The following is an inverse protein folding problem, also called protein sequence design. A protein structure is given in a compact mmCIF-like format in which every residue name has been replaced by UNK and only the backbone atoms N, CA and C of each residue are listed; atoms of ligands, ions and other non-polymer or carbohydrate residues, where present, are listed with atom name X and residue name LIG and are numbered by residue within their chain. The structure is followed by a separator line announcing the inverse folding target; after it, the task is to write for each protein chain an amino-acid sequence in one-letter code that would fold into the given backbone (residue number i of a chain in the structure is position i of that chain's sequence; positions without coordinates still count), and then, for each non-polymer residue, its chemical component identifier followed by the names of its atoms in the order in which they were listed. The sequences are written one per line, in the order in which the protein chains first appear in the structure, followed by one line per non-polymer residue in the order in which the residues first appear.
data_IF_650542272694
#
_entry.id   IF_650542272694
#
_cell.length_a   1.000
_cell.length_b   1.000
_cell.length_c   1.000
_cell.angle_alpha   90.00
_cell.angle_beta   90.00
_cell.angle_gamma   90.00
#
_symmetry.space_group_name_H-M   'P 1'
#
loop_
_entity.id
_entity.type
_entity.pdbx_description
1 polymer ?
#
# COMPACT_ATOMS: atom_id res chain seq x y z
N UNK A 1 -19.16 -31.51 -33.22
CA UNK A 1 -18.12 -31.91 -33.78
C UNK A 1 -17.45 -30.44 -34.47
N UNK A 2 -16.52 -29.45 -33.89
CA UNK A 2 -15.77 -28.97 -34.09
C UNK A 2 -14.19 -28.90 -34.16
N UNK A 3 -13.62 -28.53 -35.09
CA UNK A 3 -12.28 -28.67 -34.69
C UNK A 3 -10.99 -27.02 -34.74
N UNK A 4 -10.39 -26.96 -33.50
CA UNK A 4 -9.99 -25.88 -33.37
C UNK A 4 -8.61 -25.45 -33.50
N UNK A 5 -8.12 -26.97 -33.42
CA UNK A 5 -6.12 -26.78 -33.88
C UNK A 5 -6.27 -28.59 -34.27
N UNK A 6 -5.30 -28.45 -35.70
CA UNK A 6 -4.89 -29.45 -35.88
C UNK A 6 -3.94 -29.45 -36.47
N UNK A 7 -2.29 -30.24 -35.74
CA UNK A 7 -1.26 -29.94 -37.02
C UNK A 7 0.10 -30.13 -35.41
N UNK A 8 1.07 -29.92 -35.86
CA UNK A 8 2.25 -30.17 -34.93
C UNK A 8 2.52 -29.13 -34.16
N UNK A 9 2.03 -28.80 -32.62
CA UNK A 9 2.63 -27.80 -31.78
C UNK A 9 3.77 -27.91 -31.05
N UNK A 10 4.86 -26.78 -30.99
CA UNK A 10 6.34 -27.33 -30.03
C UNK A 10 5.60 -26.77 -28.90
N UNK A 11 6.73 -28.01 -27.99
CA UNK A 11 6.49 -27.56 -26.63
C UNK A 11 7.86 -27.78 -26.38
N UNK A 12 7.92 -27.29 -25.15
CA UNK A 12 8.96 -27.23 -24.16
C UNK A 12 8.77 -27.16 -22.30
N UNK A 13 9.25 -28.07 -22.00
CA UNK A 13 9.43 -28.37 -20.44
C UNK A 13 8.20 -29.56 -20.42
N UNK A 14 8.12 -29.87 -21.59
CA UNK A 14 6.66 -31.04 -21.44
C UNK A 14 5.08 -30.19 -20.94
N UNK A 15 4.96 -29.29 -21.53
CA UNK A 15 3.52 -28.57 -21.00
C UNK A 15 3.16 -27.10 -22.05
N UNK A 16 1.67 -27.38 -21.81
CA UNK A 16 0.70 -26.88 -22.79
C UNK A 16 -0.13 -26.78 -21.89
N UNK A 17 -1.02 -25.39 -21.86
CA UNK A 17 -1.96 -24.46 -21.42
C UNK A 17 -3.12 -24.41 -21.89
N UNK A 18 -4.44 -24.44 -21.17
CA UNK A 18 -5.61 -23.97 -21.83
C UNK A 18 -5.56 -22.67 -20.96
N UNK A 19 -5.97 -21.25 -21.53
CA UNK A 19 -5.75 -20.37 -20.47
C UNK A 19 -8.00 -19.52 -20.74
N UNK A 20 -7.96 -18.76 -19.71
CA UNK A 20 -9.65 -18.46 -19.99
C UNK A 20 -9.71 -17.45 -18.84
N UNK A 21 -8.60 -17.14 -18.34
CA UNK A 21 -8.21 -15.71 -17.42
C UNK A 21 -8.56 -16.78 -15.77
N UNK A 22 -7.59 -17.26 -15.68
CA UNK A 22 -6.76 -18.00 -14.56
C UNK A 22 -7.18 -17.15 -13.61
N UNK A 23 -7.60 -17.86 -12.45
CA UNK A 23 -7.41 -17.57 -10.89
C UNK A 23 -5.63 -17.57 -10.63
N UNK A 24 -5.22 -16.28 -10.31
CA UNK A 24 -4.29 -16.45 -10.44
C UNK A 24 -3.03 -15.52 -11.66
N UNK A 25 -1.74 -16.12 -11.77
CA UNK A 25 -0.86 -16.13 -12.84
C UNK A 25 -0.91 -17.34 -13.20
N UNK A 26 -2.06 -17.82 -12.76
CA UNK A 26 -1.69 -19.39 -14.01
C UNK A 26 -0.63 -20.31 -12.92
N UNK A 27 -1.00 -21.32 -12.55
CA UNK A 27 -0.02 -21.91 -11.67
C UNK A 27 0.93 -23.57 -12.56
N UNK A 28 2.08 -23.85 -11.76
CA UNK A 28 2.59 -24.98 -12.17
C UNK A 28 2.15 -26.31 -12.27
N UNK A 29 2.62 -27.27 -11.96
CA UNK A 29 1.99 -28.89 -12.48
C UNK A 29 1.60 -29.38 -10.89
N UNK A 30 1.95 -28.75 -9.71
CA UNK A 30 1.51 -28.62 -8.75
C UNK A 30 0.23 -28.13 -8.03
N UNK A 31 -0.12 -26.80 -8.43
CA UNK A 31 -0.92 -25.99 -8.14
C UNK A 31 -2.36 -26.62 -9.03
N UNK A 32 -1.78 -26.83 -10.13
CA UNK A 32 -2.49 -27.58 -11.20
C UNK A 32 -3.25 -28.85 -11.03
N UNK A 33 -2.63 -29.46 -10.20
CA UNK A 33 -3.62 -31.08 -10.27
C UNK A 33 -3.05 -30.89 -8.29
N UNK A 34 -3.65 -30.07 -7.69
CA UNK A 34 -3.57 -30.82 -6.36
C UNK A 34 -5.12 -31.42 -6.35
N UNK A 35 -4.70 -32.24 -5.81
CA UNK A 35 -6.83 -33.17 -4.90
C UNK A 35 -6.51 -33.79 -6.41
N UNK A 36 -6.03 -34.21 -7.50
CA UNK A 36 -6.54 -34.70 -8.60
C UNK A 36 -6.00 -36.42 -8.66
N UNK A 37 -6.65 -37.02 -9.13
CA UNK A 37 -6.43 -38.53 -9.27
C UNK A 37 -5.16 -38.86 -10.73
N UNK A 38 -5.27 -38.13 -11.79
CA UNK A 38 -4.37 -37.84 -12.95
C UNK A 38 -3.80 -36.68 -12.71
N UNK A 39 -2.37 -36.81 -13.56
CA UNK A 39 -1.23 -35.98 -13.85
C UNK A 39 -1.08 -35.34 -15.15
N UNK A 40 -2.06 -35.78 -16.10
CA UNK A 40 -1.92 -35.29 -17.50
C UNK A 40 -2.55 -34.31 -18.29
N UNK A 41 -3.96 -34.06 -17.47
CA UNK A 41 -4.59 -32.92 -17.50
C UNK A 41 -4.63 -32.05 -16.42
N UNK A 42 -3.81 -31.22 -15.11
CA UNK A 42 -4.21 -30.50 -14.14
C UNK A 42 -5.35 -29.53 -14.61
N UNK A 43 -7.06 -29.65 -13.43
CA UNK A 43 -7.50 -28.65 -13.86
C UNK A 43 -8.00 -28.41 -12.42
N UNK A 44 -7.26 -28.17 -11.23
CA UNK A 44 -7.79 -27.62 -10.24
C UNK A 44 -7.47 -26.12 -9.84
N UNK A 45 -6.82 -25.31 -11.20
CA UNK A 45 -7.56 -24.23 -10.90
C UNK A 45 -8.48 -23.48 -11.77
N UNK A 46 -9.91 -22.99 -11.45
CA UNK A 46 -10.72 -22.62 -12.07
C UNK A 46 -9.83 -21.24 -13.40
N UNK A 47 -10.65 -21.55 -14.66
CA UNK A 47 -9.83 -20.98 -15.68
C UNK A 47 -8.70 -21.08 -16.53
N UNK A 48 -7.91 -22.55 -16.33
CA UNK A 48 -6.99 -22.83 -16.66
C UNK A 48 -6.93 -24.93 -16.78
N UNK A 49 -6.37 -24.86 -17.85
CA UNK A 49 -5.53 -26.53 -17.76
C UNK A 49 -4.39 -26.43 -18.02
N UNK A 50 -3.32 -27.44 -17.04
CA UNK A 50 -1.94 -27.89 -17.32
C UNK A 50 -2.18 -28.59 -17.87
N UNK A 51 -0.92 -28.75 -19.29
CA UNK A 51 -1.53 -30.37 -20.27
C UNK A 51 -0.05 -30.97 -20.13
N UNK A 52 0.17 -32.19 -19.97
CA UNK A 52 1.80 -32.40 -19.58
C UNK A 52 1.59 -33.64 -20.81
N UNK A 53 2.55 -33.48 -21.66
CA UNK A 53 2.90 -34.31 -22.49
C UNK A 53 4.36 -34.92 -21.94
N UNK A 54 5.00 -36.35 -22.80
CA UNK A 54 5.84 -37.17 -22.32
C UNK A 54 7.44 -36.27 -23.08
N UNK A 55 7.37 -36.02 -23.89
CA UNK A 55 8.43 -35.48 -24.74
C UNK A 55 8.82 -33.88 -24.16
N UNK A 56 9.66 -33.72 -23.57
CA UNK A 56 10.02 -32.37 -22.88
C UNK A 56 10.35 -31.43 -23.75
N UNK A 57 11.01 -31.44 -24.87
CA UNK A 57 10.91 -30.28 -26.04
C UNK A 57 11.39 -31.07 -27.15
N UNK A 58 10.44 -30.66 -28.40
CA UNK A 58 10.32 -30.37 -29.45
C UNK A 58 8.64 -30.31 -30.02
N UNK A 59 8.34 -31.14 -31.43
CA UNK A 59 7.10 -30.85 -31.61
C UNK A 59 6.18 -32.25 -31.38
N UNK A 60 5.05 -32.02 -30.95
CA UNK A 60 3.70 -33.01 -30.80
C UNK A 60 2.67 -32.74 -31.74
N UNK A 61 2.03 -33.78 -32.43
CA UNK A 61 1.04 -33.92 -32.97
C UNK A 61 -0.69 -33.39 -32.21
N UNK A 62 -1.15 -32.31 -32.50
CA UNK A 62 -2.31 -32.24 -31.49
C UNK A 62 -3.27 -31.37 -32.09
N UNK A 63 -4.57 -31.98 -31.74
CA UNK A 63 -5.68 -31.87 -32.06
C UNK A 63 -6.51 -30.96 -30.75
N UNK A 64 -7.00 -30.17 -31.19
CA UNK A 64 -8.49 -29.59 -29.99
C UNK A 64 -9.73 -29.99 -30.86
N UNK A 65 -10.58 -30.19 -30.04
CA UNK A 65 -12.06 -30.56 -30.85
C UNK A 65 -12.78 -29.93 -29.52
N UNK A 66 -13.86 -29.33 -30.00
CA UNK A 66 -15.02 -29.30 -29.02
C UNK A 66 -16.50 -29.59 -29.82
N UNK A 67 -17.24 -30.42 -28.78
CA UNK A 67 -18.47 -31.34 -29.23
C UNK A 67 -19.64 -30.78 -28.44
N UNK A 68 -20.87 -31.34 -29.07
CA UNK A 68 -21.98 -30.56 -28.31
C UNK A 68 -22.57 -32.04 -27.30
N UNK A 69 -21.82 -33.56 -27.61
CA UNK A 69 -21.97 -34.65 -26.86
C UNK A 69 -20.70 -35.01 -26.54
N UNK A 70 -20.84 -36.04 -25.57
CA UNK A 70 -19.60 -37.09 -25.09
C UNK A 70 -18.90 -37.90 -26.56
N UNK A 71 -17.91 -37.36 -26.88
CA UNK A 71 -17.20 -38.27 -28.39
C UNK A 71 -17.08 -40.00 -27.86
N UNK A 72 -17.54 -40.70 -28.52
CA UNK A 72 -16.77 -41.81 -28.45
C UNK A 72 -15.28 -41.93 -27.97
N UNK A 73 -15.02 -43.05 -27.24
CA UNK A 73 -13.69 -43.67 -26.81
C UNK A 73 -12.93 -44.09 -28.07
N UNK A 74 -12.17 -43.74 -28.62
CA UNK A 74 -11.37 -44.55 -29.77
C UNK A 74 -10.38 -45.13 -28.95
N UNK A 75 -9.93 -46.58 -29.01
CA UNK A 75 -8.92 -47.42 -28.76
C UNK A 75 -7.99 -47.24 -28.97
N UNK A 76 -7.69 -46.48 -30.30
CA UNK A 76 -6.66 -46.02 -30.42
C UNK A 76 -5.41 -45.35 -29.14
N UNK A 77 -5.83 -44.61 -28.45
CA UNK A 77 -5.12 -43.81 -27.78
C UNK A 77 -5.09 -44.97 -26.36
N UNK A 78 -3.57 -44.37 -26.25
CA UNK A 78 -2.54 -44.92 -25.04
C UNK A 78 -3.08 -44.52 -23.45
N UNK A 79 -3.29 -43.71 -23.60
CA UNK A 79 -3.37 -42.84 -22.20
C UNK A 79 -4.34 -41.89 -22.22
N UNK A 80 -5.24 -42.15 -21.72
CA UNK A 80 -6.77 -41.07 -21.23
C UNK A 80 -7.08 -40.36 -20.13
N UNK A 81 -7.29 -39.26 -20.17
CA UNK A 81 -7.94 -38.71 -18.92
C UNK A 81 -8.90 -38.19 -18.79
N UNK A 82 -10.17 -37.32 -17.99
CA UNK A 82 -11.16 -37.32 -17.80
C UNK A 82 -11.04 -35.94 -16.83
N UNK A 83 -10.91 -34.61 -16.97
CA UNK A 83 -11.13 -33.48 -15.92
C UNK A 83 -12.73 -32.82 -16.48
N UNK A 84 -12.71 -31.70 -15.28
CA UNK A 84 -14.05 -30.85 -15.67
C UNK A 84 -12.55 -29.29 -15.87
N UNK A 85 -13.38 -28.54 -16.31
CA UNK A 85 -13.38 -27.49 -16.94
C UNK A 85 -14.31 -26.32 -17.45
N UNK A 86 -13.98 -25.12 -16.43
CA UNK A 86 -15.22 -24.05 -16.50
C UNK A 86 -14.59 -22.73 -16.67
N UNK A 87 -14.34 -22.17 -18.10
CA UNK A 87 -13.67 -20.90 -18.22
C UNK A 87 -14.67 -20.33 -16.94
N UNK A 88 -13.38 -18.72 -17.35
CA UNK A 88 -13.83 -17.58 -16.82
C UNK A 88 -14.00 -16.21 -17.41
N UNK A 89 -13.91 -16.26 -18.86
CA UNK A 89 -13.63 -15.54 -19.43
C UNK A 89 -13.96 -16.06 -21.08
N UNK A 90 -14.73 -15.56 -21.67
CA UNK A 90 -14.95 -15.91 -23.12
C UNK A 90 -13.92 -15.80 -24.08
N UNK A 91 -12.56 -15.25 -23.68
CA UNK A 91 -11.32 -15.46 -24.28
C UNK A 91 -10.40 -16.72 -23.99
N UNK A 92 -11.16 -18.22 -24.49
CA UNK A 92 -10.10 -18.96 -24.17
C UNK A 92 -9.40 -19.20 -25.19
N UNK A 93 -8.45 -20.00 -24.79
CA UNK A 93 -7.00 -20.25 -25.57
C UNK A 93 -6.16 -21.71 -25.55
N UNK A 94 -5.35 -22.03 -26.11
CA UNK A 94 -4.47 -23.40 -25.91
C UNK A 94 -3.14 -21.98 -26.20
N UNK A 95 -2.61 -22.02 -24.93
CA UNK A 95 -1.04 -21.64 -24.86
C UNK A 95 -0.12 -22.40 -24.94
N UNK A 96 1.01 -21.68 -25.69
CA UNK A 96 2.37 -22.39 -25.97
C UNK A 96 3.19 -21.95 -24.50
N UNK A 97 3.94 -22.40 -24.25
CA UNK A 97 5.02 -22.27 -23.13
C UNK A 97 5.60 -21.11 -23.81
N UNK A 98 6.49 -19.84 -23.04
CA UNK A 98 6.81 -18.64 -23.35
C UNK A 98 5.73 -17.72 -24.32
N UNK A 99 4.58 -18.18 -24.43
CA UNK A 99 4.03 -17.14 -25.23
C UNK A 99 4.48 -17.35 -26.61
N UNK A 100 4.89 -18.67 -27.11
CA UNK A 100 5.20 -18.77 -28.56
C UNK A 100 3.84 -19.07 -29.46
N UNK A 101 2.80 -19.71 -29.16
CA UNK A 101 1.81 -19.78 -29.70
C UNK A 101 0.34 -19.52 -29.09
N UNK A 102 -0.50 -19.26 -29.20
CA UNK A 102 -1.91 -18.73 -29.10
C UNK A 102 -3.22 -18.72 -29.87
N UNK A 103 -4.06 -19.87 -29.51
CA UNK A 103 -4.48 -20.53 -30.63
C UNK A 103 -6.52 -20.44 -29.65
N UNK A 104 -7.36 -19.55 -30.39
CA UNK A 104 -8.54 -19.30 -29.72
C UNK A 104 -9.69 -20.95 -30.01
N UNK A 105 -10.34 -21.00 -28.45
CA UNK A 105 -10.83 -22.11 -28.50
C UNK A 105 -12.51 -21.87 -28.56
N UNK A 106 -13.39 -22.24 -29.01
CA UNK A 106 -14.57 -21.60 -29.19
C UNK A 106 -15.45 -22.30 -28.11
N UNK A 107 -15.36 -21.95 -26.32
CA UNK A 107 -15.17 -22.51 -25.57
C UNK A 107 -16.78 -20.87 -24.88
N UNK A 108 -17.68 -21.63 -24.67
CA UNK A 108 -18.11 -20.29 -24.14
C UNK A 108 -18.26 -20.08 -22.35
N UNK A 109 -18.28 -18.71 -22.16
CA UNK A 109 -17.82 -18.07 -20.70
C UNK A 109 -18.86 -18.82 -19.58
N UNK A 110 -18.51 -19.62 -18.51
CA UNK A 110 -19.16 -19.88 -17.75
C UNK A 110 -20.23 -21.10 -18.00
N UNK A 111 -19.77 -21.75 -18.90
CA UNK A 111 -20.37 -23.39 -19.37
C UNK A 111 -19.33 -23.93 -18.92
N UNK A 112 -19.93 -25.52 -18.09
CA UNK A 112 -19.22 -26.12 -17.67
C UNK A 112 -18.99 -27.60 -18.55
N UNK A 113 -17.43 -27.54 -19.02
CA UNK A 113 -17.07 -28.85 -19.65
C UNK A 113 -16.61 -29.63 -18.99
N UNK A 114 -16.76 -31.01 -19.72
CA UNK A 114 -15.55 -32.18 -19.22
C UNK A 114 -15.09 -32.10 -20.47
N UNK A 115 -13.81 -32.10 -20.01
CA UNK A 115 -12.53 -32.60 -21.11
C UNK A 115 -11.95 -33.64 -20.98
N UNK A 116 -11.60 -34.33 -21.74
CA UNK A 116 -10.75 -35.37 -22.47
C UNK A 116 -9.40 -35.35 -22.69
N UNK A 117 -8.64 -35.12 -22.35
CA UNK A 117 -7.22 -35.33 -22.71
C UNK A 117 -6.94 -37.02 -22.83
N UNK A 118 -6.17 -36.91 -24.12
CA UNK A 118 -5.67 -39.25 -24.79
C UNK A 118 -4.54 -37.95 -25.32
N UNK A 119 -3.26 -39.24 -24.94
CA UNK A 119 -2.43 -39.09 -25.52
C UNK A 119 -2.19 -40.45 -26.21
N UNK A 120 -0.61 -40.29 -27.18
CA UNK A 120 -0.62 -42.00 -27.70
C UNK A 120 1.12 -41.51 -28.10
N UNK A 121 2.16 -42.45 -28.02
CA UNK A 121 3.48 -42.79 -28.29
C UNK A 121 4.43 -42.20 -27.61
N UNK A 122 3.72 -42.29 -26.17
CA UNK A 122 4.05 -40.42 -25.27
C UNK A 122 5.52 -41.54 -24.81
N UNK A 123 6.10 -42.91 -24.13
CA UNK A 123 6.80 -43.23 -24.04
C UNK A 123 8.34 -43.52 -25.22
N UNK A 124 8.03 -44.26 -26.23
CA UNK A 124 8.46 -43.94 -27.36
C UNK A 124 9.02 -42.41 -27.85
N UNK A 125 8.50 -41.36 -27.91
CA UNK A 125 8.57 -40.38 -28.35
C UNK A 125 9.70 -39.32 -26.82
N UNK A 126 9.46 -40.13 -25.89
CA UNK A 126 10.38 -39.67 -24.68
C UNK A 126 11.56 -40.20 -24.82
N UNK A 127 11.68 -41.67 -24.59
CA UNK A 127 12.82 -42.72 -25.03
C UNK A 127 14.11 -41.71 -26.13
N UNK A 128 13.13 -41.48 -26.83
CA UNK A 128 13.96 -41.13 -28.36
C UNK A 128 13.85 -39.60 -28.67
N UNK A 129 13.54 -38.83 -27.32
CA UNK A 129 13.76 -36.96 -27.43
C UNK A 129 14.88 -36.55 -28.45
N UNK A 130 15.83 -37.00 -27.92
CA UNK A 130 16.92 -36.28 -28.99
C UNK A 130 16.68 -36.03 -30.63
N UNK A 131 15.93 -37.50 -31.13
CA UNK A 131 15.70 -37.07 -32.68
C UNK A 131 14.53 -35.81 -32.59
N UNK A 132 13.43 -35.51 -32.00
CA UNK A 132 12.29 -34.85 -32.33
C UNK A 132 12.30 -33.32 -31.68
N UNK A 133 13.71 -32.85 -31.19
CA UNK A 133 14.35 -31.81 -30.93
C UNK A 133 14.06 -30.67 -31.89
N UNK A 134 14.29 -30.59 -33.32
CA UNK A 134 13.76 -30.19 -34.82
C UNK A 134 13.49 -30.93 -35.46
N UNK A 135 12.21 -31.80 -35.14
CA UNK A 135 11.89 -32.55 -36.47
C UNK A 135 10.55 -33.03 -35.74
N UNK A 136 9.09 -33.33 -36.30
CA UNK A 136 8.35 -33.56 -35.81
C UNK A 136 8.02 -35.16 -35.06
N UNK A 137 7.78 -35.03 -34.11
CA UNK A 137 7.42 -36.33 -32.87
C UNK A 137 6.20 -36.61 -33.41
N UNK A 138 6.43 -38.01 -32.73
CA UNK A 138 5.81 -39.29 -33.22
C UNK A 138 4.69 -39.30 -31.84
N UNK A 139 4.71 -38.49 -30.81
CA UNK A 139 3.76 -38.48 -30.16
C UNK A 139 2.73 -37.23 -30.44
N UNK A 140 1.35 -38.12 -29.95
CA UNK A 140 -0.04 -37.09 -31.06
C UNK A 140 -0.61 -37.25 -29.49
N UNK A 141 -1.66 -35.95 -29.38
CA UNK A 141 -2.52 -35.74 -28.51
C UNK A 141 -3.89 -35.26 -28.65
N UNK A 142 -4.97 -35.53 -28.26
CA UNK A 142 -6.18 -35.17 -28.79
C UNK A 142 -6.66 -34.47 -27.34
N UNK A 143 -7.48 -33.13 -27.51
CA UNK A 143 -8.23 -32.56 -26.18
C UNK A 143 -9.37 -32.36 -26.77
N UNK A 144 -10.33 -32.99 -26.14
CA UNK A 144 -12.11 -33.07 -26.30
C UNK A 144 -12.70 -32.26 -25.63
N UNK A 145 -13.48 -31.39 -25.66
CA UNK A 145 -14.34 -30.77 -25.10
C UNK A 145 -16.05 -30.50 -25.29
N UNK A 146 -16.70 -30.94 -24.02
CA UNK A 146 -18.18 -31.13 -24.42
C UNK A 146 -18.79 -30.49 -23.27
N UNK A 147 -19.88 -29.81 -23.33
CA UNK A 147 -20.95 -29.16 -22.40
C UNK A 147 -21.13 -30.45 -21.28
N UNK A 148 -21.19 -30.12 -19.66
CA UNK A 148 -20.92 -31.45 -18.77
C UNK A 148 -21.25 -30.86 -17.62
N UNK A 149 -22.30 -31.50 -16.58
CA UNK A 149 -22.02 -31.44 -15.09
C UNK A 149 -20.37 -31.15 -14.79
N UNK A 150 -19.74 -30.39 -13.93
CA UNK A 150 -18.91 -30.76 -13.44
C UNK A 150 -18.67 -31.88 -12.55
N UNK A 151 -17.50 -32.88 -12.91
CA UNK A 151 -17.50 -34.18 -12.04
C UNK A 151 -15.70 -34.60 -11.68
N UNK A 152 -15.79 -35.47 -11.00
CA UNK A 152 -14.40 -35.76 -10.41
C UNK A 152 -13.32 -35.63 -11.67
N UNK A 153 -11.88 -35.62 -11.55
CA UNK A 153 -10.71 -36.23 -12.33
C UNK A 153 -11.18 -37.96 -12.12
N UNK A 154 -10.38 -38.31 -13.51
CA UNK A 154 -10.40 -40.02 -13.78
C UNK A 154 -9.34 -40.48 -14.47
N UNK A 155 -8.87 -41.50 -14.61
CA UNK A 155 -8.13 -41.88 -15.43
C UNK A 155 -8.70 -43.32 -16.30
N UNK A 156 -9.49 -43.15 -17.36
CA UNK A 156 -9.64 -44.00 -18.24
C UNK A 156 -9.34 -45.13 -18.72
N UNK A 157 -7.97 -44.39 -19.27
CA UNK A 157 -6.91 -45.61 -19.71
C UNK A 157 -5.63 -45.07 -19.31
N UNK A 158 -4.60 -46.29 -18.92
CA UNK A 158 -3.39 -45.74 -18.90
C UNK A 158 -2.60 -47.35 -19.17
N UNK A 159 -1.52 -46.73 -20.00
CA UNK A 159 -0.40 -47.58 -20.83
C UNK A 159 0.44 -47.31 -20.49
N UNK A 160 1.33 -45.75 -20.05
CA UNK A 160 2.49 -45.46 -20.66
C UNK A 160 3.19 -45.28 -19.42
N UNK A 161 4.23 -45.37 -19.12
CA UNK A 161 5.24 -45.15 -17.55
C UNK A 161 5.07 -43.76 -17.73
N UNK A 162 5.06 -42.69 -18.51
CA UNK A 162 5.10 -41.32 -18.68
C UNK A 162 3.62 -40.85 -17.72
N UNK A 163 2.71 -41.65 -18.24
CA UNK A 163 1.18 -41.36 -18.10
C UNK A 163 1.39 -41.52 -16.41
N UNK A 164 1.99 -42.59 -16.04
CA UNK A 164 1.96 -43.42 -14.30
C UNK A 164 2.70 -42.65 -13.18
N UNK A 165 3.68 -41.97 -14.24
CA UNK A 165 4.36 -41.21 -13.25
C UNK A 165 3.97 -39.73 -13.15
N UNK A 166 3.03 -38.93 -13.61
CA UNK A 166 2.29 -38.01 -13.51
C UNK A 166 1.31 -38.47 -12.95
N UNK A 167 0.38 -39.51 -12.94
CA UNK A 167 -0.73 -39.65 -11.92
C UNK A 167 -0.08 -39.99 -10.22
N UNK A 168 1.23 -40.77 -10.10
CA UNK A 168 1.64 -41.05 -9.28
C UNK A 168 1.91 -39.46 -8.62
N UNK A 169 2.79 -38.56 -9.15
CA UNK A 169 2.99 -37.05 -8.53
C UNK A 169 1.43 -36.12 -8.35
N UNK A 170 0.30 -36.40 -9.12
CA UNK A 170 -0.36 -36.14 -8.52
C UNK A 170 -1.47 -36.30 -7.68
N UNK A 171 -1.34 -37.56 -7.02
CA UNK A 171 -1.67 -37.83 -5.62
C UNK A 171 -1.06 -38.07 -4.99
N UNK A 172 -0.46 -37.46 -5.04
CA UNK A 172 1.09 -37.07 -3.63
C UNK A 172 0.81 -36.19 -3.59
N UNK A 173 0.13 -35.26 -3.87
CA UNK A 173 -0.37 -33.57 -3.82
C UNK A 173 -0.97 -33.76 -2.72
N UNK A 174 -0.61 -32.39 -1.59
CA UNK A 174 -2.40 -32.55 -0.59
C UNK A 174 -2.94 -31.44 -1.57
N UNK A 175 -4.19 -31.74 -1.33
CA UNK A 175 -5.31 -31.02 -1.54
C UNK A 175 -5.08 -29.61 -1.13
N UNK A 176 -5.91 -28.60 -2.33
CA UNK A 176 -5.31 -27.40 -1.93
C UNK A 176 -6.56 -26.32 -0.90
N UNK A 177 -5.90 -25.91 0.00
CA UNK A 177 -6.80 -25.17 0.48
C UNK A 177 -8.50 -24.97 0.42
N UNK A 178 -9.36 -24.99 1.44
CA UNK A 178 -10.44 -24.49 0.56
C UNK A 178 -10.52 -22.87 0.67
N UNK A 179 -11.52 -22.66 -0.30
CA UNK A 179 -12.16 -21.21 -0.10
C UNK A 179 -12.07 -20.66 1.18
N UNK A 180 -12.64 -20.76 2.42
CA UNK A 180 -12.93 -20.79 3.66
C UNK A 180 -11.48 -20.56 4.75
N UNK A 181 -10.39 -21.81 4.28
CA UNK A 181 -8.84 -21.88 4.51
C UNK A 181 -8.53 -20.18 3.80
N UNK A 182 -8.46 -19.88 2.08
CA UNK A 182 -8.07 -19.23 1.63
C UNK A 182 -8.43 -17.29 2.16
N UNK A 183 -9.63 -17.61 2.60
CA UNK A 183 -10.40 -16.50 3.27
C UNK A 183 -9.88 -16.15 4.56
N UNK A 184 -9.71 -17.22 5.55
CA UNK A 184 -9.18 -17.13 6.79
C UNK A 184 -7.52 -16.64 6.80
N UNK A 185 -6.83 -17.02 5.63
CA UNK A 185 -5.61 -16.47 5.29
C UNK A 185 -5.53 -14.87 4.92
N UNK A 186 -6.04 -14.65 4.44
CA UNK A 186 -6.18 -13.59 3.79
C UNK A 186 -6.84 -12.49 5.09
N UNK A 187 -7.82 -12.74 5.62
CA UNK A 187 -8.12 -12.48 6.80
C UNK A 187 -6.98 -11.82 7.39
N UNK A 188 -6.09 -13.07 7.95
CA UNK A 188 -5.10 -13.01 8.58
C UNK A 188 -3.64 -12.04 8.50
N UNK A 189 -3.77 -12.41 6.86
CA UNK A 189 -2.14 -11.37 6.44
C UNK A 189 -3.18 -9.62 6.47
N UNK A 190 -4.19 -9.07 6.32
CA UNK A 190 -4.84 -8.15 6.12
C UNK A 190 -4.80 -7.55 8.01
N UNK A 191 -5.30 -8.82 8.82
CA UNK A 191 -4.93 -7.94 10.40
C UNK A 191 -3.56 -7.91 10.86
N UNK A 192 -2.32 -8.51 10.37
CA UNK A 192 -1.12 -8.60 10.26
C UNK A 192 -0.70 -7.23 9.80
N UNK A 193 -1.33 -6.93 8.52
CA UNK A 193 -0.63 -5.32 7.71
C UNK A 193 -1.55 -4.29 8.64
N UNK A 194 -2.64 -4.85 8.94
CA UNK A 194 -3.53 -3.12 10.08
C UNK A 194 -2.38 -2.86 10.84
N UNK A 195 -2.62 -3.93 11.47
CA UNK A 195 -1.13 -3.79 13.13
C UNK A 195 0.20 -3.20 12.32
N UNK A 196 0.94 -3.85 11.32
CA UNK A 196 1.86 -3.19 11.43
C UNK A 196 1.55 -1.67 10.57
N UNK A 197 0.50 -1.33 10.16
CA UNK A 197 0.70 -0.02 9.70
C UNK A 197 0.16 0.68 10.91
N UNK A 198 -0.42 0.11 11.97
CA UNK A 198 -0.44 0.83 13.21
C UNK A 198 0.49 1.03 14.41
N UNK A 199 1.62 0.37 14.53
CA UNK A 199 2.97 0.21 14.95
C UNK A 199 3.52 1.12 14.43
N UNK A 200 3.27 1.46 12.72
CA UNK A 200 4.81 2.06 11.86
C UNK A 200 3.95 3.33 12.16
N UNK A 201 2.73 3.41 12.13
CA UNK A 201 2.21 5.54 12.59
C UNK A 201 2.79 5.73 13.70
N UNK A 202 2.87 4.81 14.83
CA UNK A 202 2.61 5.33 16.52
C UNK A 202 4.24 5.54 16.54
N UNK A 203 5.24 4.75 16.11
CA UNK A 203 6.35 5.22 15.70
C UNK A 203 6.87 6.00 15.40
N UNK A 204 6.45 6.74 14.07
CA UNK A 204 6.28 8.09 13.26
C UNK A 204 5.96 8.96 14.46
N UNK A 205 4.73 8.73 14.83
CA UNK A 205 5.01 10.14 15.67
C UNK A 205 5.26 10.24 16.58
N UNK A 206 6.14 9.32 17.74
CA UNK A 206 6.87 8.96 18.67
C UNK A 206 8.30 10.04 17.92
N UNK A 207 8.44 9.44 17.38
CA UNK A 207 10.03 10.45 16.37
C UNK A 207 9.81 11.44 16.39
N UNK A 208 8.29 11.98 15.61
CA UNK A 208 8.23 13.24 15.17
C UNK A 208 7.96 14.55 16.38
N UNK A 209 7.25 13.85 17.62
CA UNK A 209 7.50 14.40 19.20
C UNK A 209 8.08 14.53 19.92
N UNK A 210 9.75 13.80 19.80
CA UNK A 210 10.84 13.82 20.99
C UNK A 210 10.27 12.38 21.50
N UNK A 211 9.92 11.50 20.91
CA UNK A 211 10.19 10.09 21.77
C UNK A 211 8.48 9.71 22.56
N UNK A 212 7.53 10.53 22.65
CA UNK A 212 6.58 10.53 23.43
C UNK A 212 4.79 10.63 22.33
N UNK A 213 4.03 9.79 22.90
CA UNK A 213 2.82 10.55 21.86
C UNK A 213 2.25 11.48 21.90
N UNK A 214 2.14 12.48 21.07
CA UNK A 214 1.20 13.69 21.62
C UNK A 214 -0.02 13.06 21.66
N UNK A 215 -1.08 13.86 22.82
CA UNK A 215 -2.43 13.85 23.28
C UNK A 215 -3.67 14.01 21.95
N UNK A 216 -4.92 13.69 22.03
CA UNK A 216 -5.41 13.98 21.12
C UNK A 216 -5.64 15.27 20.83
N UNK A 217 -5.07 15.79 21.95
CA UNK A 217 -5.89 17.97 22.34
C UNK A 217 -4.65 18.72 21.41
N UNK A 218 -2.82 17.36 21.32
CA UNK A 218 -2.44 18.13 20.72
C UNK A 218 -2.24 18.17 18.99
N UNK A 219 -2.89 16.71 19.21
CA UNK A 219 -2.91 16.58 17.36
C UNK A 219 -4.20 17.10 16.73
N UNK A 220 -5.06 17.50 17.05
CA UNK A 220 -6.54 18.78 16.68
C UNK A 220 -5.91 19.67 17.12
N UNK A 221 -5.39 20.68 17.98
CA UNK A 221 -5.45 21.96 17.98
C UNK A 221 -4.60 22.53 16.50
N UNK A 222 -5.73 23.98 16.05
CA UNK A 222 -5.24 24.48 15.35
C UNK A 222 -3.83 25.21 15.60
N UNK A 223 -3.55 26.12 14.44
CA UNK A 223 -2.32 26.60 14.92
C UNK A 223 -1.08 26.36 14.59
N UNK A 224 -0.32 27.01 15.75
CA UNK A 224 1.50 26.51 15.13
C UNK A 224 2.11 25.86 16.17
N UNK A 225 1.00 24.60 16.16
CA UNK A 225 1.86 23.43 16.94
C UNK A 225 3.08 22.55 16.56
N UNK A 226 2.96 22.74 14.90
CA UNK A 226 4.25 22.26 14.31
C UNK A 226 5.37 22.73 14.22
N UNK A 227 5.47 24.33 14.42
CA UNK A 227 5.98 24.70 14.86
C UNK A 227 6.99 24.81 16.09
N UNK A 228 6.29 24.58 17.23
CA UNK A 228 6.64 24.51 18.87
C UNK A 228 7.14 22.52 18.57
N UNK A 229 6.04 21.59 17.74
CA UNK A 229 6.86 20.17 17.48
C UNK A 229 7.91 20.38 16.90
N UNK A 230 8.48 21.12 15.82
CA UNK A 230 9.63 20.88 15.24
C UNK A 230 11.07 21.87 16.04
N UNK A 231 10.28 22.67 17.08
CA UNK A 231 11.51 23.35 17.69
C UNK A 231 11.97 22.77 19.13
N UNK A 232 10.93 22.09 19.73
CA UNK A 232 11.10 21.92 21.23
C UNK A 232 9.60 20.76 21.35
N UNK A 233 9.76 19.53 20.91
CA UNK A 233 8.19 18.80 21.08
C UNK A 233 8.21 18.35 22.61
N UNK A 234 8.72 18.52 23.48
CA UNK A 234 8.81 18.35 24.67
C UNK A 234 8.47 19.59 25.21
N UNK A 235 8.33 20.90 25.06
CA UNK A 235 7.45 22.07 25.57
C UNK A 235 6.22 21.75 25.13
N UNK A 236 5.75 21.34 24.04
CA UNK A 236 4.28 20.91 23.48
C UNK A 236 3.68 20.23 23.92
N UNK A 237 4.23 18.59 24.39
CA UNK A 237 3.79 18.35 26.02
C UNK A 237 3.20 18.67 27.40
N UNK A 238 4.63 19.93 27.73
CA UNK A 238 4.65 20.58 29.08
C UNK A 238 3.20 21.11 28.64
N UNK A 239 3.02 22.16 27.62
CA UNK A 239 2.07 23.04 27.51
C UNK A 239 0.69 22.31 27.84
N UNK A 240 0.45 21.38 26.74
CA UNK A 240 -1.03 20.29 27.18
C UNK A 240 -1.10 19.72 28.01
N UNK A 241 -0.42 20.00 29.12
CA UNK A 241 -0.52 19.49 30.59
C UNK A 241 -0.45 19.96 31.65
N UNK A 242 -0.56 21.70 31.17
CA UNK A 242 -1.29 22.60 31.85
C UNK A 242 -2.59 23.10 31.62
N UNK A 243 -3.04 23.58 33.27
CA UNK A 243 -4.46 24.12 33.63
C UNK A 243 -4.31 25.05 32.13
N UNK A 244 -5.63 25.39 31.53
CA UNK A 244 -6.06 26.50 30.90
C UNK A 244 -5.75 27.98 31.25
N UNK A 245 -5.73 28.62 32.44
CA UNK A 245 -5.39 29.57 33.29
C UNK A 245 -3.90 29.48 33.12
N UNK A 246 -2.68 28.18 33.16
CA UNK A 246 -1.18 28.79 32.85
C UNK A 246 -0.92 28.25 31.73
N UNK A 247 -1.89 27.80 30.80
CA UNK A 247 -1.82 28.02 29.06
C UNK A 247 -1.33 29.53 28.84
N UNK A 248 -2.80 30.56 29.33
CA UNK A 248 -3.03 31.88 29.07
C UNK A 248 -1.74 32.61 29.53
N UNK A 249 -1.24 32.21 30.93
CA UNK A 249 -0.25 32.76 31.50
C UNK A 249 0.95 32.72 30.61
N UNK A 250 1.78 31.83 29.89
CA UNK A 250 2.49 31.95 29.47
C UNK A 250 2.70 32.50 27.94
N UNK A 251 0.92 32.24 27.35
CA UNK A 251 1.41 33.03 26.06
C UNK A 251 1.09 35.04 26.38
N UNK A 252 0.99 35.35 27.47
CA UNK A 252 0.76 36.32 27.94
C UNK A 252 2.27 36.71 28.10
N UNK A 253 3.15 36.15 28.71
CA UNK A 253 4.83 35.96 28.90
C UNK A 253 5.56 35.89 27.83
N UNK A 254 5.30 35.18 26.89
CA UNK A 254 5.61 34.69 25.57
C UNK A 254 5.43 36.11 24.20
N UNK A 255 4.34 36.72 24.47
CA UNK A 255 4.02 37.79 23.59
C UNK A 255 4.62 39.05 23.91
N UNK A 256 4.91 39.13 25.45
CA UNK A 256 5.65 40.15 26.24
C UNK A 256 7.00 40.37 26.25
N UNK A 257 7.87 39.31 25.95
CA UNK A 257 8.88 38.83 25.81
C UNK A 257 9.24 38.92 24.42
N UNK A 258 8.91 38.47 23.34
CA UNK A 258 8.47 38.88 21.98
C UNK A 258 8.39 39.96 21.74
N UNK A 259 7.68 41.38 22.53
CA UNK A 259 7.49 42.83 22.16
C UNK A 259 9.03 43.53 22.61
N UNK A 260 9.47 42.98 23.76
CA UNK A 260 10.59 43.71 24.40
C UNK A 260 12.17 43.28 23.40
N UNK A 261 12.11 41.74 23.12
CA UNK A 261 13.35 41.16 22.29
C UNK A 261 13.03 42.57 20.71
N UNK A 262 12.04 42.90 20.18
CA UNK A 262 11.45 43.76 19.10
C UNK A 262 11.68 45.28 19.55
N UNK A 263 12.06 45.43 20.79
CA UNK A 263 12.09 47.22 20.94
C UNK A 263 10.62 47.40 20.79
N UNK A 264 9.36 46.71 20.60
CA UNK A 264 8.42 47.66 20.68
C UNK A 264 7.16 47.76 21.43
N UNK A 265 8.04 46.97 22.90
CA UNK A 265 7.82 47.43 24.74
C UNK A 265 7.23 48.92 24.61
N UNK A 266 8.46 49.71 24.40
CA UNK A 266 8.55 50.97 24.42
C UNK A 266 7.99 52.03 23.61
N UNK A 267 7.23 51.01 22.66
CA UNK A 267 6.93 52.62 21.47
C UNK A 267 4.88 52.34 22.16
N UNK A 268 4.29 54.40 22.03
CA UNK A 268 3.79 54.51 23.49
C UNK A 268 2.21 54.51 22.50
N UNK A 269 1.74 53.61 20.90
CA UNK A 269 0.64 52.94 20.64
C UNK A 269 0.55 52.07 20.88
N UNK A 270 1.62 51.10 21.27
CA UNK A 270 1.47 49.47 21.57
C UNK A 270 1.25 48.79 22.60
N UNK A 271 1.94 49.98 23.77
CA UNK A 271 2.12 50.06 24.99
C UNK A 271 0.26 49.43 25.63
N UNK A 272 -0.97 49.98 25.16
CA UNK A 272 -2.18 50.06 25.36
C UNK A 272 -2.98 48.42 25.09
N UNK A 273 -2.32 48.14 23.75
CA UNK A 273 -2.66 46.63 23.16
C UNK A 273 -2.01 45.62 23.77
N UNK A 274 -0.73 45.52 24.80
CA UNK A 274 0.31 44.89 25.58
C UNK A 274 -0.98 44.38 27.09
N UNK A 275 -1.27 45.91 27.28
CA UNK A 275 -1.90 46.02 28.64
C UNK A 275 -3.23 45.41 28.37
N UNK A 276 -3.87 45.63 26.76
CA UNK A 276 -5.43 44.71 27.00
C UNK A 276 -5.06 43.42 26.80
N UNK A 277 -4.39 43.07 26.60
CA UNK A 277 -3.66 41.42 26.05
C UNK A 277 -4.07 40.85 27.61
N UNK A 278 -3.02 41.51 28.49
CA UNK A 278 -2.51 41.16 29.40
C UNK A 278 -3.93 40.45 30.78
N UNK A 279 -4.42 41.47 30.37
CA UNK A 279 -5.87 42.16 31.39
C UNK A 279 -7.17 40.88 30.36
N UNK A 280 -6.69 40.34 29.28
CA UNK A 280 -7.77 39.85 28.59
C UNK A 280 -8.55 40.16 28.15
N UNK A 281 -8.57 41.63 27.79
CA UNK A 281 -9.38 42.51 27.12
C UNK A 281 -9.54 42.87 25.71
N UNK A 282 -10.51 42.88 24.99
CA UNK A 282 -10.51 43.16 23.69
C UNK A 282 -8.85 44.25 23.38
N UNK A 283 -8.42 43.65 22.50
CA UNK A 283 -7.43 44.35 21.75
C UNK A 283 -7.87 45.66 21.42
N UNK A 284 -7.51 47.05 21.42
CA UNK A 284 -7.85 48.24 20.98
C UNK A 284 -6.74 48.70 19.52
N UNK A 285 -7.53 49.87 18.72
CA UNK A 285 -7.31 50.34 17.33
C UNK A 285 -5.93 50.74 17.70
N UNK A 286 -5.21 50.12 16.70
CA UNK A 286 -5.15 49.07 15.49
C UNK A 286 -5.62 47.97 15.28
N UNK A 287 -5.46 47.48 16.49
CA UNK A 287 -5.35 45.63 16.58
C UNK A 287 -7.07 45.28 16.81
N UNK A 288 -7.67 45.68 16.74
CA UNK A 288 -9.14 45.82 16.65
C UNK A 288 -9.85 45.06 15.73
N UNK A 289 -9.34 45.29 14.70
CA UNK A 289 -10.18 44.81 13.59
C UNK A 289 -9.96 44.48 12.27
N UNK A 290 -8.93 45.26 12.12
CA UNK A 290 -8.26 45.35 10.50
C UNK A 290 -6.79 44.95 10.64
N UNK A 291 -6.55 43.95 10.52
CA UNK A 291 -5.30 43.18 10.44
C UNK A 291 -4.06 44.53 9.59
N UNK A 292 -5.17 44.99 8.21
CA UNK A 292 -3.76 45.68 7.59
C UNK A 292 -3.72 47.03 8.32
N UNK A 293 -4.06 47.70 8.81
CA UNK A 293 -4.26 48.98 9.75
C UNK A 293 -3.16 48.84 10.47
N UNK A 294 -2.63 47.61 11.35
CA UNK A 294 -1.52 48.00 12.34
C UNK A 294 -0.38 47.69 11.26
N UNK A 295 -0.65 46.83 10.11
CA UNK A 295 0.99 46.58 9.69
C UNK A 295 1.07 47.62 8.78
N UNK A 296 0.38 48.33 8.18
CA UNK A 296 0.72 50.11 7.88
C UNK A 296 1.35 50.98 8.41
N UNK A 297 0.55 51.08 9.95
CA UNK A 297 1.33 51.99 11.23
C UNK A 297 2.80 51.26 11.28
N UNK A 298 2.99 50.36 11.16
CA UNK A 298 3.74 49.18 11.65
C UNK A 298 5.18 50.00 10.91
N UNK A 299 4.96 49.95 9.85
CA UNK A 299 5.83 50.25 8.49
C UNK A 299 5.92 52.03 8.71
N UNK A 300 4.76 52.40 8.52
CA UNK A 300 5.16 53.60 8.12
C UNK A 300 5.74 54.65 9.84
N UNK A 301 5.94 53.76 10.71
CA UNK A 301 6.05 54.70 12.16
C UNK A 301 7.69 54.57 12.17
N UNK A 302 7.98 55.73 12.32
CA UNK A 302 9.64 56.06 12.65
C UNK A 302 10.28 55.73 13.85
N UNK A 303 9.58 56.10 14.37
CA UNK A 303 10.00 55.37 16.08
C UNK A 303 9.69 53.50 16.13
N UNK A 304 9.31 52.96 15.00
CA UNK A 304 9.49 51.71 14.90
C UNK A 304 10.92 50.93 14.79
N UNK A 305 11.72 50.60 15.21
CA UNK A 305 12.64 49.84 14.87
C UNK A 305 12.68 48.76 13.69
N UNK A 306 14.03 49.03 13.05
CA UNK A 306 13.77 47.76 11.65
C UNK A 306 15.08 46.62 11.62
N UNK A 307 15.07 45.92 12.53
CA UNK A 307 15.43 44.92 12.95
C UNK A 307 15.37 43.63 11.95
N UNK A 308 16.10 43.06 11.52
CA UNK A 308 16.54 42.15 10.40
C UNK A 308 16.88 40.89 11.13
N UNK A 309 16.03 39.66 11.39
CA UNK A 309 16.49 38.40 12.13
C UNK A 309 16.72 37.61 10.55
N UNK A 310 17.48 36.07 10.87
CA UNK A 310 17.24 35.06 10.68
C UNK A 310 15.90 33.92 10.60
N UNK A 311 15.58 33.43 10.05
CA UNK A 311 14.70 32.30 10.38
C UNK A 311 15.19 31.55 11.27
N UNK A 312 13.89 30.82 12.13
CA UNK A 312 14.72 29.65 13.21
C UNK A 312 15.26 28.55 12.63
N UNK A 313 15.15 27.89 11.07
CA UNK A 313 15.53 26.98 10.16
C UNK A 313 16.87 27.42 9.75
N UNK A 314 17.25 28.31 9.60
CA UNK A 314 18.21 29.52 9.24
C UNK A 314 17.76 29.37 7.12
N UNK A 315 17.07 29.13 6.81
CA UNK A 315 16.41 29.46 4.85
C UNK A 315 16.14 30.57 4.53
N UNK A 316 15.59 31.02 5.89
CA UNK A 316 15.06 33.03 5.20
C UNK A 316 16.22 33.41 6.10
N UNK A 317 17.28 34.62 5.40
CA UNK A 317 18.26 35.35 5.91
C UNK A 317 17.86 36.36 6.73
N UNK A 318 16.31 36.84 6.17
CA UNK A 318 16.12 38.07 6.81
C UNK A 318 14.72 38.49 6.73
N UNK A 319 14.20 38.04 8.16
CA UNK A 319 12.87 39.07 8.23
C UNK A 319 12.83 39.84 9.07
N UNK A 320 11.48 41.03 8.91
CA UNK A 320 11.64 41.95 9.79
C UNK A 320 10.73 41.93 11.40
N UNK A 321 11.94 42.00 12.49
CA UNK A 321 11.67 41.22 13.74
C UNK A 321 10.83 41.51 14.71
N UNK A 322 10.06 43.22 14.51
CA UNK A 322 9.24 43.43 14.52
C UNK A 322 7.67 43.06 14.25
N UNK A 323 7.64 42.54 13.11
CA UNK A 323 6.43 42.00 12.35
C UNK A 323 6.50 40.60 12.86
N UNK A 324 7.48 40.04 13.38
CA UNK A 324 7.71 38.56 13.65
C UNK A 324 6.57 38.82 15.12
N UNK A 325 7.24 39.82 16.14
CA UNK A 325 6.68 39.92 17.35
C UNK A 325 5.43 39.87 17.63
N UNK A 326 4.90 40.99 16.58
CA UNK A 326 3.39 41.59 16.28
C UNK A 326 2.33 40.06 16.59
N UNK A 327 2.98 38.88 15.60
CA UNK A 327 1.88 37.46 15.39
C UNK A 327 2.33 37.39 16.80
N UNK A 328 2.98 37.36 17.79
CA UNK A 328 2.72 37.22 19.45
C UNK A 328 1.47 37.18 20.10
N UNK A 329 1.14 38.62 19.76
CA UNK A 329 0.14 39.49 20.41
C UNK A 329 -1.30 38.35 20.15
N UNK A 330 -1.46 38.67 18.50
CA UNK A 330 -2.45 37.64 18.26
C UNK A 330 -2.59 36.15 18.77
N UNK A 331 -1.74 35.46 18.53
CA UNK A 331 -1.20 34.05 19.06
C UNK A 331 -1.88 34.42 20.93
N UNK A 332 -1.52 35.18 21.39
CA UNK A 332 -1.89 35.16 22.91
C UNK A 332 -3.46 35.45 23.20
N UNK A 333 -4.22 36.27 22.27
CA UNK A 333 -5.71 36.49 22.66
C UNK A 333 -6.61 35.08 21.75
N UNK A 334 -5.86 34.46 21.29
CA UNK A 334 -6.95 33.45 20.73
C UNK A 334 -7.87 32.35 21.50
N UNK A 335 -8.95 31.96 21.28
CA UNK A 335 -9.81 31.92 22.20
C UNK A 335 -9.43 30.26 22.76
N UNK A 336 -9.07 29.44 22.60
CA UNK A 336 -8.14 28.04 23.17
C UNK A 336 -7.03 28.81 23.79
N UNK A 337 -7.36 28.11 24.78
CA UNK A 337 -5.75 28.70 25.67
C UNK A 337 -4.75 27.73 24.99
N UNK A 338 -4.69 26.75 24.63
CA UNK A 338 -3.29 25.69 24.38
C UNK A 338 -3.07 26.22 22.70
N UNK A 339 -3.89 26.72 22.22
CA UNK A 339 -3.90 27.28 20.96
C UNK A 339 -3.22 28.77 21.26
N UNK A 340 -3.13 29.34 22.39
CA UNK A 340 -2.72 30.70 22.20
C UNK A 340 -1.42 30.61 23.07
N UNK A 341 -0.95 29.46 23.80
CA UNK A 341 0.22 29.31 24.58
C UNK A 341 0.79 29.06 22.93
N UNK A 342 0.86 27.36 22.55
CA UNK A 342 1.53 27.44 20.97
C UNK A 342 1.99 28.41 19.90
N UNK A 343 1.06 29.35 19.88
CA UNK A 343 0.79 30.51 18.65
C UNK A 343 2.05 31.76 19.20
N UNK A 344 1.65 31.87 20.70
CA UNK A 344 2.17 32.98 20.76
C UNK A 344 4.01 32.80 21.15
N UNK A 345 4.43 31.57 21.75
CA UNK A 345 5.63 31.08 21.95
C UNK A 345 6.03 30.81 20.73
N UNK A 346 5.21 30.28 20.13
CA UNK A 346 6.08 30.08 18.61
C UNK A 346 6.56 31.32 17.73
N UNK A 347 5.38 32.12 17.87
CA UNK A 347 5.54 33.74 17.21
C UNK A 347 6.90 34.12 18.05
N UNK A 348 6.97 33.83 19.71
CA UNK A 348 8.17 34.38 20.01
C UNK A 348 9.10 33.92 19.94
N UNK A 349 9.22 32.77 19.49
CA UNK A 349 10.86 31.93 18.79
C UNK A 349 11.06 32.59 17.45
N UNK A 350 10.03 32.73 16.65
CA UNK A 350 10.41 33.44 15.08
C UNK A 350 11.30 35.02 15.36
N UNK A 351 10.62 35.77 16.48
CA UNK A 351 11.23 36.46 16.97
C UNK A 351 12.63 36.63 17.02
N UNK A 352 13.05 35.29 17.82
CA UNK A 352 14.68 35.11 18.24
C UNK A 352 15.17 35.13 17.18
N UNK A 353 14.67 34.03 16.22
CA UNK A 353 15.67 34.04 14.98
C UNK A 353 16.40 32.49 16.08
N UNK A 354 17.80 32.34 15.30
CA UNK A 354 18.43 31.64 15.73
C UNK A 354 18.51 31.32 17.39
N UNK A 355 18.42 32.74 18.20
CA UNK A 355 18.61 32.18 19.32
C UNK A 355 17.33 31.95 20.29
N UNK A 356 16.28 31.63 19.62
CA UNK A 356 15.22 30.79 19.95
C UNK A 356 14.94 29.79 21.28
N UNK A 357 16.36 29.27 21.57
CA UNK A 357 16.92 28.57 22.80
C UNK A 357 17.28 29.39 24.01
N UNK A 358 17.23 30.18 24.03
CA UNK A 358 17.38 31.42 24.91
C UNK A 358 16.23 31.51 25.55
N UNK A 359 15.29 31.27 24.51
CA UNK A 359 13.57 32.03 24.92
C UNK A 359 12.85 31.11 25.87
N UNK A 360 13.27 29.92 25.37
CA UNK A 360 12.24 28.68 25.90
C UNK A 360 13.54 28.48 27.23
N UNK A 361 14.72 28.60 27.41
CA UNK A 361 15.53 28.55 29.05
C UNK A 361 14.42 29.65 29.77
N UNK A 362 14.31 30.59 29.26
CA UNK A 362 13.81 31.65 30.23
C UNK A 362 12.21 31.03 30.51
N UNK A 363 11.12 30.72 29.28
CA UNK A 363 10.42 30.18 29.93
C UNK A 363 9.94 28.72 30.78
N UNK A 364 11.25 28.11 30.66
CA UNK A 364 10.98 27.10 31.74
C UNK A 364 11.48 27.64 33.04
N UNK A 365 12.32 28.73 33.12
CA UNK A 365 12.70 29.62 33.96
C UNK A 365 11.34 30.27 35.18
N UNK A 366 10.88 30.93 33.97
CA UNK A 366 9.56 31.44 34.21
C UNK A 366 8.35 30.66 35.05
N UNK A 367 8.31 29.28 34.91
CA UNK A 367 7.26 28.43 34.92
C UNK A 367 8.16 26.98 35.03
N UNK A 368 8.88 27.05 36.55
CA UNK A 368 10.08 26.08 36.77
C UNK A 368 8.92 24.51 37.08
N UNK A 369 7.61 24.69 37.65
CA UNK A 369 7.17 23.61 38.48
C UNK A 369 6.31 22.76 37.22
N UNK A 370 6.08 23.64 35.86
CA UNK A 370 5.00 23.43 35.02
C UNK A 370 5.89 22.80 33.72
N UNK A 371 6.89 23.51 33.24
CA UNK A 371 8.09 22.94 32.11
C UNK A 371 9.07 22.29 31.98
N UNK A 372 9.51 21.80 33.15
CA UNK A 372 10.56 21.12 33.65
C UNK A 372 12.02 21.53 33.94
N UNK A 373 13.57 21.33 34.04
CA UNK A 373 14.28 22.12 33.92
C UNK A 373 14.70 22.20 32.71
N UNK A 374 15.25 23.77 32.47
CA UNK A 374 16.76 24.05 31.35
C UNK A 374 16.94 22.77 30.74
N UNK A 375 16.94 21.66 30.21
CA UNK A 375 18.13 20.87 29.53
C UNK A 375 19.05 21.67 29.22
N UNK A 376 20.38 21.60 29.79
CA UNK A 376 21.73 22.46 29.59
C UNK A 376 22.42 22.27 28.36
#
# INVERSE_FOLDING_TARGET
MRTYVSGDVRVAYGQLYVVSEPEGDGGGPHESMAGQSQGLCGAAIPGFLYLNTALHTGQVGFVVEVHEDPPRLDEEWEDVVEASFRPLSGEVALELWGGEGHFPLGLEEGVDYRVRYSGSRMDEAREREHEFIEHPGIERHLLQFWPARPERDRVVKQVSGSAAYWHDFARKLPRPPSPEQRAKAERRVREEAERAAEEQHLSLLRREWGGRIPSERLRTVLGNVDGIRELAPELAHALDELSPERQRAVARWAMRRAFEEAGLAQVGWIAPALDAAERGQRLPAPFDDVHEAVWDRLFADPDVPQTMVASTDGRTPAMLQQAMAVAALFGAVEDDPLRAALDALYAAAVTFGPAYGTLFAEARSAFPDELGPATA
#
